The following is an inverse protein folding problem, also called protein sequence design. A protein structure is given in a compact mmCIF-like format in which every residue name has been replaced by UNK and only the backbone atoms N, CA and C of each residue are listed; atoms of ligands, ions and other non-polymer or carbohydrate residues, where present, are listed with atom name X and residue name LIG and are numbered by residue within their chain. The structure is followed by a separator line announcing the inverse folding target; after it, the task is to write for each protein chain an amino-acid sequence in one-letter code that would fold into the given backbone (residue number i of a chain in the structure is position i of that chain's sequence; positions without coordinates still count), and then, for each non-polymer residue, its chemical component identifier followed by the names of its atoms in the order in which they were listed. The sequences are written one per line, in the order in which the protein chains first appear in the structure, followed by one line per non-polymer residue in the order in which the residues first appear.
data_IF_524451630860
#
_entry.id   IF_524451630860
#
_cell.length_a   1.000
_cell.length_b   1.000
_cell.length_c   1.000
_cell.angle_alpha   90.00
_cell.angle_beta   90.00
_cell.angle_gamma   90.00
#
_symmetry.space_group_name_H-M   'P 1'
#
loop_
_entity.id
_entity.type
_entity.pdbx_description
1 polymer ?
#
# COMPACT_ATOMS: atom_id res chain seq x y z
N UNK A 1 -78.00 61.75 -20.62
CA UNK A 1 -76.43 62.02 -20.49
C UNK A 1 -76.10 61.92 -18.86
N UNK A 2 -75.26 60.91 -19.06
CA UNK A 2 -73.53 60.86 -18.37
C UNK A 2 -72.92 59.81 -18.91
N UNK A 3 -71.57 59.99 -19.04
CA UNK A 3 -70.26 59.35 -19.54
C UNK A 3 -69.70 58.35 -18.47
N UNK A 4 -68.78 57.11 -18.79
CA UNK A 4 -67.71 57.05 -18.99
C UNK A 4 -67.61 56.02 -17.42
N UNK A 5 -66.77 55.11 -17.53
CA UNK A 5 -65.56 54.68 -17.25
C UNK A 5 -65.32 53.77 -16.04
N UNK A 6 -65.38 51.92 -16.69
CA UNK A 6 -65.11 51.11 -16.27
C UNK A 6 -63.41 51.12 -15.87
N UNK A 7 -63.15 51.99 -15.03
CA UNK A 7 -61.94 51.90 -14.10
C UNK A 7 -61.57 50.58 -13.63
N UNK A 8 -61.14 49.55 -13.94
CA UNK A 8 -60.55 48.31 -13.86
C UNK A 8 -59.23 48.69 -12.41
N UNK A 9 -58.98 48.83 -11.61
CA UNK A 9 -58.43 48.84 -10.42
C UNK A 9 -57.74 47.45 -10.97
N UNK A 10 -56.16 47.92 -11.33
CA UNK A 10 -55.08 47.03 -10.80
C UNK A 10 -54.44 46.92 -9.42
N UNK A 11 -55.57 46.05 -8.34
CA UNK A 11 -54.69 45.58 -7.36
C UNK A 11 -53.80 45.33 -7.45
N UNK A 12 -52.68 46.20 -7.23
CA UNK A 12 -50.71 45.79 -7.02
C UNK A 12 -51.19 45.01 -5.51
N UNK A 13 -51.14 43.89 -5.62
CA UNK A 13 -50.43 42.79 -4.58
C UNK A 13 -49.14 42.99 -4.40
N UNK A 14 -49.03 44.16 -3.80
CA UNK A 14 -47.45 44.15 -2.71
C UNK A 14 -46.93 42.51 -2.57
N UNK A 15 -46.25 41.97 -3.03
CA UNK A 15 -45.63 40.73 -3.02
C UNK A 15 -44.73 41.77 -1.40
N UNK A 16 -44.82 41.53 -0.32
CA UNK A 16 -44.05 41.88 0.72
C UNK A 16 -43.29 40.45 0.86
N UNK A 17 -42.17 39.82 0.12
CA UNK A 17 -41.54 39.02 0.20
C UNK A 17 -40.97 39.37 1.64
N UNK A 18 -41.35 38.60 2.76
CA UNK A 18 -40.09 38.63 3.80
C UNK A 18 -38.98 38.27 3.60
N UNK A 19 -38.44 38.40 3.21
CA UNK A 19 -36.90 37.89 3.31
C UNK A 19 -36.67 38.22 4.81
N UNK A 20 -37.32 37.22 5.02
CA UNK A 20 -36.62 36.04 6.44
C UNK A 20 -35.01 35.86 6.42
N UNK A 21 -34.48 36.53 6.54
CA UNK A 21 -32.80 36.56 6.84
C UNK A 21 -32.95 35.43 8.03
N UNK A 22 -32.98 34.06 7.89
CA UNK A 22 -32.80 33.47 9.44
C UNK A 22 -31.14 33.43 10.17
N UNK A 23 -31.29 34.35 10.77
CA UNK A 23 -29.94 34.32 11.56
C UNK A 23 -29.86 32.43 12.22
N UNK A 24 -31.29 32.22 12.05
CA UNK A 24 -31.03 31.05 12.90
C UNK A 24 -30.45 29.32 11.74
N UNK A 25 -29.98 30.05 10.72
CA UNK A 25 -29.61 29.03 9.82
C UNK A 25 -27.57 28.84 10.31
N UNK A 26 -27.13 28.33 11.45
CA UNK A 26 -26.43 27.83 11.90
C UNK A 26 -25.66 27.25 10.36
N UNK A 27 -24.53 27.45 9.47
CA UNK A 27 -24.17 27.13 8.28
C UNK A 27 -23.73 25.67 8.74
N UNK A 28 -23.88 24.55 8.32
CA UNK A 28 -23.45 23.26 8.53
C UNK A 28 -21.88 23.19 8.60
N UNK A 29 -21.29 24.13 8.22
CA UNK A 29 -20.18 23.53 7.48
C UNK A 29 -18.88 25.13 7.63
N UNK A 30 -18.90 25.39 9.19
CA UNK A 30 -17.62 26.32 9.87
C UNK A 30 -16.40 25.35 9.94
N UNK A 31 -14.86 25.85 9.36
CA UNK A 31 -13.78 25.17 8.77
C UNK A 31 -13.44 25.10 9.98
N UNK A 32 -13.98 25.49 11.30
CA UNK A 32 -13.88 24.98 12.89
C UNK A 32 -14.35 23.90 13.34
N UNK A 33 -15.45 23.03 12.79
CA UNK A 33 -16.20 22.13 12.75
C UNK A 33 -15.84 20.81 12.55
N UNK A 34 -15.13 21.08 11.07
CA UNK A 34 -14.14 19.90 9.99
C UNK A 34 -12.87 19.95 10.48
N UNK A 35 -12.02 19.50 10.94
CA UNK A 35 -10.79 19.74 10.73
C UNK A 35 -9.97 18.92 9.52
N UNK A 36 -8.93 19.37 8.81
CA UNK A 36 -8.47 18.74 8.22
C UNK A 36 -7.87 17.49 9.20
N UNK A 37 -8.21 16.18 8.56
CA UNK A 37 -6.82 15.24 9.25
C UNK A 37 -5.85 14.33 8.62
N UNK A 38 -4.59 14.60 8.97
CA UNK A 38 -3.16 13.88 9.00
C UNK A 38 -3.38 12.19 9.56
N UNK A 39 -3.40 11.43 8.54
CA UNK A 39 -2.95 9.78 9.07
C UNK A 39 -2.16 9.30 8.10
N UNK A 40 -1.34 8.35 8.84
CA UNK A 40 -0.84 7.07 7.92
C UNK A 40 -1.75 6.29 7.04
N UNK A 41 -1.04 6.33 5.55
CA UNK A 41 -2.12 5.38 4.76
C UNK A 41 -2.29 4.55 4.92
N UNK A 42 -1.31 3.70 5.29
CA UNK A 42 -1.19 2.05 5.59
C UNK A 42 -1.46 1.83 7.54
N UNK A 43 -1.66 0.59 7.66
CA UNK A 43 -1.65 0.11 8.68
C UNK A 43 -0.51 -1.10 9.11
N UNK A 44 0.37 -1.40 8.29
CA UNK A 44 1.68 -1.61 8.15
C UNK A 44 2.16 -2.57 6.43
N UNK A 45 3.43 -3.16 6.94
CA UNK A 45 4.46 -3.44 5.25
C UNK A 45 5.49 -4.38 6.19
N UNK A 46 6.20 -4.77 5.36
CA UNK A 46 7.26 -5.55 5.63
C UNK A 46 8.51 -5.86 4.39
N UNK A 47 9.52 -6.26 4.95
CA UNK A 47 10.75 -5.99 4.07
C UNK A 47 11.72 -7.08 4.81
N UNK A 48 12.90 -7.11 3.91
CA UNK A 48 13.91 -8.69 4.05
C UNK A 48 14.58 -7.80 4.94
N UNK A 49 15.37 -8.60 5.89
CA UNK A 49 16.33 -8.50 6.76
C UNK A 49 17.33 -7.41 6.45
N UNK A 50 17.69 -7.44 5.28
CA UNK A 50 19.31 -7.25 4.34
C UNK A 50 18.85 -5.75 3.43
N UNK A 51 17.21 -5.36 3.26
CA UNK A 51 17.10 -4.15 2.83
C UNK A 51 17.39 -2.63 3.73
N UNK A 52 17.84 -2.31 2.56
CA UNK A 52 18.50 -0.77 3.27
C UNK A 52 17.69 0.21 3.68
N UNK A 53 16.09 0.29 4.45
CA UNK A 53 15.23 1.03 4.87
C UNK A 53 14.21 0.71 4.03
N UNK A 54 12.81 0.96 4.72
CA UNK A 54 11.41 0.85 4.45
C UNK A 54 10.78 2.34 5.06
N UNK A 55 9.57 2.67 4.26
CA UNK A 55 8.92 3.51 4.24
C UNK A 55 7.11 3.55 4.93
N UNK A 56 6.93 4.88 5.41
CA UNK A 56 5.54 4.85 5.57
C UNK A 56 4.78 6.18 4.85
N UNK A 57 3.66 5.91 4.16
CA UNK A 57 2.97 7.47 3.57
C UNK A 57 1.95 8.06 4.53
N UNK A 58 2.37 9.49 4.76
CA UNK A 58 1.22 10.62 5.51
C UNK A 58 0.74 11.02 4.72
N UNK A 59 -0.74 10.94 5.21
CA UNK A 59 -1.78 11.42 3.88
C UNK A 59 -2.57 12.32 4.76
N UNK A 60 -3.13 12.89 3.48
CA UNK A 60 -5.13 14.07 4.09
C UNK A 60 -5.78 12.65 3.95
N UNK A 61 -7.06 13.00 5.04
CA UNK A 61 -8.01 12.77 5.01
C UNK A 61 -8.88 13.33 3.43
N UNK A 62 -9.41 12.49 2.84
CA UNK A 62 -10.53 13.30 2.00
C UNK A 62 -11.57 14.07 2.63
N UNK A 63 -11.53 15.62 2.04
CA UNK A 63 -12.72 16.68 2.52
C UNK A 63 -13.97 16.35 2.06
N UNK A 64 -15.04 16.50 2.97
CA UNK A 64 -16.54 17.00 2.45
C UNK A 64 -16.12 18.19 2.25
N UNK A 65 -16.51 19.12 0.95
CA UNK A 65 -16.62 20.40 0.51
C UNK A 65 -17.29 21.21 1.96
N UNK A 66 -16.58 21.90 2.09
CA UNK A 66 -17.39 22.81 3.32
C UNK A 66 -18.62 23.76 2.26
N UNK A 67 -18.66 23.70 1.28
CA UNK A 67 -19.63 24.26 0.23
C UNK A 67 -21.05 23.47 0.29
N UNK A 68 -20.65 21.81 1.06
CA UNK A 68 -21.95 21.08 0.45
C UNK A 68 -21.66 20.05 -0.62
N UNK A 69 -20.88 20.42 -1.44
CA UNK A 69 -20.75 19.60 -3.10
C UNK A 69 -19.72 18.72 -2.72
N UNK A 70 -20.26 17.32 -2.86
CA UNK A 70 -19.63 16.03 -3.16
C UNK A 70 -18.58 15.96 -3.94
N UNK A 71 -17.21 15.70 -2.98
CA UNK A 71 -16.02 16.27 -4.14
C UNK A 71 -15.34 14.79 -4.94
N UNK A 72 -16.41 14.03 -4.18
CA UNK A 72 -16.04 12.45 -5.30
C UNK A 72 -14.46 12.13 -4.94
N UNK A 73 -13.98 12.11 -3.78
CA UNK A 73 -12.92 11.77 -3.11
C UNK A 73 -11.22 12.50 -3.78
N UNK A 74 -11.80 14.01 -3.64
CA UNK A 74 -10.92 14.94 -3.71
C UNK A 74 -10.20 15.34 -2.94
N UNK A 75 -8.91 15.03 -2.25
CA UNK A 75 -7.83 15.27 -1.07
C UNK A 75 -7.97 16.97 -1.62
N UNK A 76 -8.19 17.75 -0.59
CA UNK A 76 -7.62 19.19 -0.58
C UNK A 76 -6.56 19.25 0.41
N UNK A 77 -5.64 19.52 -0.57
CA UNK A 77 -4.24 20.06 0.46
C UNK A 77 -4.05 21.11 1.09
N UNK A 78 -3.47 20.84 2.41
CA UNK A 78 -3.16 22.06 3.29
C UNK A 78 -2.48 23.39 2.87
N UNK A 79 -3.50 24.45 3.26
CA UNK A 79 -3.47 25.78 2.96
C UNK A 79 -1.82 26.50 2.98
N UNK A 80 -1.33 26.04 4.19
CA UNK A 80 -0.06 26.04 5.27
C UNK A 80 0.49 24.86 5.64
N UNK A 81 2.40 24.79 5.32
CA UNK A 81 2.74 23.88 6.16
C UNK A 81 2.42 23.63 7.29
N UNK A 82 2.76 22.57 7.65
CA UNK A 82 2.36 21.65 9.11
C UNK A 82 3.63 21.15 9.37
N UNK A 83 3.83 21.08 10.71
CA UNK A 83 4.96 19.82 11.25
C UNK A 83 4.22 18.75 12.30
N UNK A 84 4.25 17.51 11.49
CA UNK A 84 3.83 16.41 12.12
C UNK A 84 4.92 15.78 13.00
N UNK A 85 4.86 15.30 14.35
CA UNK A 85 5.37 14.60 14.89
C UNK A 85 5.01 13.03 15.05
N UNK A 86 5.66 11.98 14.92
CA UNK A 86 5.86 11.04 15.63
C UNK A 86 6.68 9.87 16.48
N UNK A 87 6.63 9.27 16.53
CA UNK A 87 7.31 8.32 17.51
C UNK A 87 7.38 6.97 16.92
N UNK A 88 8.47 6.08 17.15
CA UNK A 88 9.08 4.78 17.08
C UNK A 88 8.79 4.01 18.17
N UNK A 89 7.87 2.97 18.46
CA UNK A 89 7.67 2.50 19.66
C UNK A 89 7.22 1.09 19.44
N UNK A 90 7.34 0.10 20.34
CA UNK A 90 6.66 -1.34 20.35
C UNK A 90 8.09 -2.16 19.32
N UNK A 91 9.08 -2.24 20.07
CA UNK A 91 10.17 -2.62 18.83
C UNK A 91 10.25 -4.05 19.77
N UNK A 92 9.87 -4.97 18.87
CA UNK A 92 9.99 -6.22 19.12
C UNK A 92 11.22 -7.37 17.99
N UNK A 93 11.82 -8.31 18.71
CA UNK A 93 12.78 -8.71 18.24
C UNK A 93 14.06 -7.92 18.56
N UNK A 94 14.80 -6.95 19.48
CA UNK A 94 15.48 -5.96 19.30
C UNK A 94 15.43 -5.11 20.28
N UNK A 95 16.91 -4.65 21.12
CA UNK A 95 16.82 -3.69 22.25
C UNK A 95 17.01 -2.63 22.10
N UNK A 96 17.16 -1.87 21.02
CA UNK A 96 17.44 -0.50 21.05
C UNK A 96 17.39 0.36 19.26
N UNK A 97 16.47 1.02 19.54
CA UNK A 97 15.91 1.19 18.14
C UNK A 97 17.33 1.88 17.15
N UNK A 98 18.57 2.11 17.31
CA UNK A 98 19.47 2.19 17.01
C UNK A 98 20.62 1.93 16.55
N UNK A 99 20.21 0.37 16.82
CA UNK A 99 21.16 -1.04 16.52
C UNK A 99 20.59 -1.00 14.90
N UNK A 100 19.04 -0.99 14.80
CA UNK A 100 18.54 -1.28 13.98
C UNK A 100 18.26 0.09 12.66
N UNK A 101 17.58 0.92 13.19
CA UNK A 101 17.22 2.33 12.24
C UNK A 101 18.45 3.23 12.60
N UNK A 102 19.21 3.48 11.17
CA UNK A 102 20.25 4.80 11.35
C UNK A 102 19.56 5.91 10.80
N UNK A 103 18.48 6.30 10.46
CA UNK A 103 18.26 7.18 10.38
C UNK A 103 16.73 7.74 9.20
N UNK A 104 16.50 8.82 8.81
CA UNK A 104 14.91 8.60 8.35
C UNK A 104 15.31 9.89 7.36
N UNK A 105 14.88 10.09 6.29
CA UNK A 105 14.20 10.88 5.49
C UNK A 105 12.74 10.84 4.72
N UNK A 106 12.61 12.19 4.31
CA UNK A 106 10.66 12.12 3.70
C UNK A 106 11.23 12.77 2.33
N UNK A 107 9.92 12.78 1.01
CA UNK A 107 9.56 13.31 -0.21
C UNK A 107 8.32 12.99 0.02
N UNK A 108 8.00 14.31 -1.18
CA UNK A 108 6.51 13.84 -1.87
C UNK A 108 6.81 13.89 -3.41
N UNK A 109 6.11 13.46 -4.27
CA UNK A 109 6.14 13.35 -5.63
C UNK A 109 5.79 14.62 -6.21
N UNK A 110 6.36 15.24 -7.22
CA UNK A 110 5.72 16.43 -8.10
C UNK A 110 5.03 15.75 -8.94
N UNK A 111 5.55 14.74 -9.79
CA UNK A 111 5.11 13.94 -10.93
C UNK A 111 5.81 12.63 -10.76
N UNK A 112 5.35 11.69 -11.81
CA UNK A 112 5.55 10.47 -11.88
C UNK A 112 6.95 10.35 -12.13
N UNK A 113 7.81 11.39 -12.28
CA UNK A 113 9.55 11.18 -12.75
C UNK A 113 10.07 12.20 -11.47
N UNK A 114 9.52 12.95 -10.75
CA UNK A 114 10.17 14.27 -9.93
C UNK A 114 9.51 14.09 -8.69
N UNK A 115 10.73 13.90 -7.58
CA UNK A 115 10.30 13.75 -6.27
C UNK A 115 10.78 15.46 -5.91
N UNK A 116 10.80 15.52 -4.48
CA UNK A 116 10.91 16.98 -3.91
C UNK A 116 12.56 16.82 -3.42
N UNK A 117 13.50 15.63 -3.37
CA UNK A 117 14.50 15.60 -3.30
C UNK A 117 15.36 15.77 -4.22
N UNK A 118 15.04 15.91 -5.98
CA UNK A 118 15.25 15.73 -7.09
C UNK A 118 15.61 17.18 -7.21
N UNK A 119 14.62 17.87 -6.52
CA UNK A 119 14.25 19.70 -6.91
C UNK A 119 14.68 20.06 -5.59
N UNK A 120 15.84 19.50 -4.88
CA UNK A 120 16.51 20.04 -3.29
C UNK A 120 15.41 20.76 -2.61
N UNK A 121 14.07 20.30 -2.50
CA UNK A 121 13.11 20.67 -1.26
C UNK A 121 13.11 19.40 -0.46
N UNK A 122 13.97 20.08 1.18
CA UNK A 122 13.95 19.09 2.47
C UNK A 122 12.91 19.32 3.15
N UNK A 123 11.94 18.52 3.30
CA UNK A 123 11.13 18.32 4.29
C UNK A 123 11.69 18.17 5.46
N UNK A 124 12.69 18.76 6.30
CA UNK A 124 13.04 19.12 7.13
C UNK A 124 13.30 17.52 8.89
N UNK A 125 13.51 16.32 7.79
CA UNK A 125 12.80 15.09 9.02
C UNK A 125 13.86 15.33 9.97
N UNK A 126 13.72 15.31 11.39
CA UNK A 126 14.29 14.86 12.47
C UNK A 126 13.98 13.48 13.12
N UNK A 127 14.36 12.73 13.50
CA UNK A 127 14.68 11.71 14.39
C UNK A 127 15.83 11.84 15.81
N UNK A 128 15.26 11.22 16.37
CA UNK A 128 16.11 11.01 17.81
C UNK A 128 15.86 9.77 18.26
N UNK A 129 17.10 8.72 17.40
CA UNK A 129 17.09 7.22 18.09
C UNK A 129 17.08 6.61 19.16
N UNK A 130 17.12 7.95 20.33
CA UNK A 130 17.37 7.22 21.58
C UNK A 130 15.53 6.99 22.58
N UNK A 131 15.13 7.91 21.78
CA UNK A 131 13.38 7.83 22.43
C UNK A 131 11.99 7.52 21.07
N UNK A 132 12.92 7.19 19.84
CA UNK A 132 12.34 6.89 18.75
C UNK A 132 11.54 8.32 18.06
N UNK A 133 11.41 9.62 18.86
CA UNK A 133 10.40 10.29 18.66
C UNK A 133 11.16 11.48 17.36
N UNK A 134 10.25 11.73 16.46
CA UNK A 134 10.37 12.31 15.59
C UNK A 134 9.78 13.68 14.87
N UNK A 135 9.99 14.40 13.70
CA UNK A 135 9.25 14.89 13.30
C UNK A 135 9.57 15.23 12.15
N UNK A 136 8.61 15.30 10.78
CA UNK A 136 8.56 15.98 9.63
C UNK A 136 7.49 17.88 8.90
N UNK A 137 8.35 17.80 7.82
CA UNK A 137 7.18 19.03 7.35
C UNK A 137 6.50 18.45 6.99
N UNK A 138 5.55 18.60 6.55
CA UNK A 138 3.99 18.43 5.87
C UNK A 138 3.62 19.64 4.97
N UNK A 139 4.10 19.78 3.27
CA UNK A 139 4.26 21.04 2.99
C UNK A 139 2.69 21.24 2.87
N UNK A 140 2.25 22.67 2.64
CA UNK A 140 1.48 23.20 1.94
C UNK A 140 1.13 22.74 0.10
N UNK A 141 0.21 22.60 -0.13
CA UNK A 141 -0.34 22.06 -1.36
C UNK A 141 0.34 21.01 -1.80
N UNK A 142 0.58 19.69 -0.87
CA UNK A 142 0.95 18.68 -0.92
C UNK A 142 -0.37 17.85 -0.97
N UNK A 143 -0.37 16.73 -1.05
CA UNK A 143 -1.55 15.48 -0.55
C UNK A 143 -1.18 14.58 0.51
N UNK A 144 0.03 14.04 0.40
CA UNK A 144 0.63 12.83 1.09
C UNK A 144 2.29 13.30 1.10
N UNK A 145 3.05 12.76 1.57
CA UNK A 145 4.21 12.82 1.86
C UNK A 145 4.83 11.09 2.37
N UNK A 146 6.01 10.56 1.79
CA UNK A 146 6.87 9.70 2.03
C UNK A 146 7.87 9.81 3.66
N UNK A 147 7.77 8.78 4.27
CA UNK A 147 8.57 9.31 5.41
C UNK A 147 9.53 7.80 5.49
N UNK A 148 10.87 7.69 4.77
CA UNK A 148 11.40 6.61 4.98
C UNK A 148 12.74 6.50 5.71
N UNK A 149 12.70 5.61 6.70
CA UNK A 149 13.62 5.13 7.81
C UNK A 149 14.67 4.34 7.05
N UNK A 150 15.86 4.66 6.87
CA UNK A 150 17.21 4.15 6.62
C UNK A 150 17.32 2.96 8.16
N UNK A 151 17.90 1.84 7.65
CA UNK A 151 18.37 0.68 8.58
C UNK A 151 20.00 0.28 8.47
N UNK A 152 20.00 -0.41 8.85
CA UNK A 152 21.42 -1.40 9.39
C UNK A 152 21.10 -2.59 8.76
N UNK A 153 21.29 -2.56 7.33
CA UNK A 153 21.09 -4.01 6.17
C UNK A 153 22.06 -5.42 6.65
N UNK A 154 23.16 -5.36 7.67
CA UNK A 154 24.05 -6.01 8.36
C UNK A 154 23.14 -6.37 9.49
N UNK A 155 22.46 -5.87 10.63
CA UNK A 155 22.01 -5.83 11.75
C UNK A 155 21.52 -7.78 11.56
N UNK A 156 20.74 -7.66 10.60
CA UNK A 156 19.72 -9.26 11.43
C UNK A 156 20.25 -10.21 9.68
N UNK A 157 20.83 -9.50 9.15
CA UNK A 157 21.27 -10.12 8.49
C UNK A 157 22.68 -11.35 8.75
N UNK A 158 22.16 -12.22 9.42
CA UNK A 158 23.13 -13.26 10.37
C UNK A 158 23.09 -15.04 9.94
N UNK A 159 22.54 -15.32 8.75
CA UNK A 159 22.45 -16.56 8.39
C UNK A 159 21.80 -17.40 9.40
N UNK A 160 20.92 -17.14 10.33
CA UNK A 160 20.20 -17.55 11.09
C UNK A 160 18.83 -17.40 11.49
N UNK A 161 17.85 -18.04 10.69
CA UNK A 161 16.46 -18.09 11.44
C UNK A 161 16.09 -17.93 12.67
N UNK A 162 15.24 -17.20 12.92
CA UNK A 162 14.60 -16.68 13.55
C UNK A 162 13.52 -17.51 14.49
N UNK A 163 13.47 -17.16 15.73
CA UNK A 163 12.51 -18.11 17.16
C UNK A 163 11.64 -16.73 17.26
N UNK A 164 11.74 -15.44 17.00
CA UNK A 164 10.14 -14.42 17.43
C UNK A 164 10.46 -13.87 16.27
N UNK A 165 9.44 -12.97 16.12
CA UNK A 165 9.22 -12.16 15.76
C UNK A 165 9.71 -11.06 15.53
N UNK A 166 10.15 -9.80 14.34
CA UNK A 166 11.11 -8.67 15.01
C UNK A 166 9.90 -7.58 14.33
N UNK A 167 9.47 -6.67 14.90
CA UNK A 167 8.46 -5.22 14.52
C UNK A 167 9.06 -4.38 15.10
N UNK A 168 8.48 -3.00 14.87
CA UNK A 168 8.57 -1.82 14.68
C UNK A 168 6.90 -1.17 14.50
N UNK A 169 6.55 -0.70 15.40
CA UNK A 169 5.41 0.13 14.89
C UNK A 169 5.56 2.12 15.21
N UNK A 170 5.29 2.81 14.14
CA UNK A 170 5.30 4.14 14.15
C UNK A 170 3.62 4.79 14.28
N UNK A 171 4.07 5.47 14.86
CA UNK A 171 2.16 6.09 15.17
C UNK A 171 2.24 8.24 15.43
N UNK A 172 1.28 8.82 14.69
CA UNK A 172 1.55 10.16 14.65
C UNK A 172 1.30 10.31 15.86
N UNK A 173 2.18 11.41 16.42
CA UNK A 173 2.11 12.28 18.47
C UNK A 173 1.35 13.32 18.21
N UNK A 174 1.79 14.29 17.24
CA UNK A 174 1.27 15.44 17.16
C UNK A 174 1.29 16.13 16.13
N UNK A 175 0.73 17.60 15.61
CA UNK A 175 0.72 18.25 14.67
C UNK A 175 1.00 19.64 14.84
N UNK A 176 1.92 20.44 14.64
CA UNK A 176 1.85 21.75 14.67
C UNK A 176 1.60 22.93 13.14
N UNK A 177 0.12 23.60 13.39
CA UNK A 177 0.19 24.51 12.28
C UNK A 177 0.22 25.72 12.59
N UNK A 178 -0.63 26.64 11.34
CA UNK A 178 -1.19 27.92 12.16
C UNK A 178 -2.88 27.25 12.20
N UNK A 179 -2.92 28.13 13.78
CA UNK A 179 -4.08 28.37 14.12
C UNK A 179 -5.61 28.05 13.16
N UNK A 180 -5.04 29.17 12.01
CA UNK A 180 -6.06 29.25 10.95
C UNK A 180 -6.51 27.97 10.22
N UNK A 181 -5.70 27.11 10.16
CA UNK A 181 -5.49 25.92 9.21
C UNK A 181 -6.69 24.63 9.47
N UNK A 182 -7.29 24.65 10.98
CA UNK A 182 -8.03 23.82 11.54
C UNK A 182 -7.45 22.27 11.37
N UNK A 183 -5.91 21.80 11.58
CA UNK A 183 -5.57 21.01 10.86
C UNK A 183 -5.67 19.60 12.98
N UNK A 184 -5.54 18.30 12.13
CA UNK A 184 -5.24 17.53 13.65
C UNK A 184 -4.90 16.33 12.44
N UNK A 185 -4.60 15.29 13.63
CA UNK A 185 -3.82 14.39 13.19
C UNK A 185 -4.82 13.12 13.52
N UNK A 186 -4.72 11.83 13.17
CA UNK A 186 -5.03 10.42 13.46
C UNK A 186 -4.25 9.79 14.35
N UNK A 187 -4.57 9.67 15.63
CA UNK A 187 -3.53 9.02 16.71
C UNK A 187 -3.72 7.75 17.09
N UNK A 188 -4.97 6.80 16.19
CA UNK A 188 -5.51 6.03 16.72
C UNK A 188 -5.45 5.12 15.75
N UNK A 189 -4.36 5.42 14.59
CA UNK A 189 -3.75 4.41 13.61
C UNK A 189 -2.76 4.43 14.19
N UNK A 190 -1.85 3.35 14.09
CA UNK A 190 -0.20 2.74 13.90
C UNK A 190 -0.06 2.47 12.37
N UNK A 191 1.54 2.51 12.07
CA UNK A 191 2.23 1.68 11.03
C UNK A 191 3.02 0.52 11.35
N UNK A 192 2.72 -0.93 11.21
CA UNK A 192 3.83 -1.72 12.20
C UNK A 192 4.54 -2.25 10.61
N UNK A 193 5.78 -2.08 10.86
CA UNK A 193 6.67 -2.43 9.97
C UNK A 193 7.22 -3.90 10.41
N UNK A 194 7.16 -5.15 9.89
CA UNK A 194 7.81 -6.59 9.97
C UNK A 194 9.08 -6.47 9.13
N UNK A 195 10.02 -7.13 10.24
CA UNK A 195 11.40 -7.61 9.31
C UNK A 195 11.59 -9.08 8.76
N UNK A 196 11.31 -9.51 7.95
CA UNK A 196 11.16 -10.65 7.07
C UNK A 196 12.18 -11.21 7.08
N UNK A 197 12.42 -12.63 7.55
CA UNK A 197 13.59 -13.10 8.03
C UNK A 197 13.60 -14.18 6.42
N UNK A 198 14.67 -14.02 5.81
CA UNK A 198 15.22 -14.69 4.54
C UNK A 198 15.65 -15.91 4.69
N UNK A 199 16.11 -16.44 6.29
CA UNK A 199 16.31 -17.95 5.85
C UNK A 199 15.08 -18.69 6.08
N UNK A 200 14.15 -17.93 6.39
CA UNK A 200 12.67 -18.28 6.49
C UNK A 200 12.02 -18.81 5.29
N UNK A 201 10.82 -18.63 4.68
CA UNK A 201 10.01 -18.55 3.59
C UNK A 201 10.07 -17.22 2.92
N UNK A 202 10.02 -16.01 3.51
CA UNK A 202 10.30 -14.78 2.82
C UNK A 202 11.38 -14.67 1.75
N UNK A 203 11.00 -13.70 0.99
CA UNK A 203 11.64 -13.52 -0.51
C UNK A 203 11.70 -14.30 -1.30
N UNK A 204 12.37 -14.62 -2.75
CA UNK A 204 12.68 -15.30 -3.73
C UNK A 204 12.91 -16.88 -3.80
N UNK A 205 12.01 -17.07 -4.71
CA UNK A 205 12.45 -18.69 -4.86
C UNK A 205 12.03 -19.39 -6.27
N UNK A 206 13.12 -19.66 -7.07
CA UNK A 206 12.75 -19.78 -8.81
C UNK A 206 12.64 -21.19 -8.94
N UNK A 207 11.60 -21.49 -9.88
CA UNK A 207 11.75 -22.66 -9.97
C UNK A 207 12.82 -23.47 -11.79
N UNK A 208 13.06 -24.22 -11.70
CA UNK A 208 13.63 -24.52 -12.78
C UNK A 208 12.92 -25.19 -13.96
N UNK A 209 12.40 -24.26 -14.70
CA UNK A 209 11.92 -24.42 -15.92
C UNK A 209 12.69 -25.82 -17.13
N UNK A 210 13.29 -25.60 -17.09
CA UNK A 210 13.95 -26.63 -17.60
C UNK A 210 13.71 -28.49 -17.52
N UNK A 211 13.46 -28.20 -15.99
CA UNK A 211 12.97 -29.70 -15.48
C UNK A 211 11.43 -29.49 -16.14
N UNK A 212 10.94 -30.49 -16.71
CA UNK A 212 10.12 -30.71 -17.64
C UNK A 212 9.13 -30.86 -16.25
N UNK A 213 9.19 -32.06 -15.03
CA UNK A 213 8.29 -32.23 -14.32
C UNK A 213 7.78 -31.49 -14.03
N UNK A 214 8.60 -30.32 -13.22
CA UNK A 214 8.54 -29.48 -11.90
C UNK A 214 7.58 -28.30 -12.58
N UNK A 215 8.02 -28.18 -13.67
CA UNK A 215 7.08 -27.15 -15.33
C UNK A 215 6.22 -27.45 -15.49
N UNK A 216 5.58 -28.96 -14.99
CA UNK A 216 4.27 -29.33 -15.62
C UNK A 216 3.70 -29.38 -14.58
N UNK A 217 4.32 -29.47 -13.07
CA UNK A 217 3.62 -29.21 -11.77
C UNK A 217 2.61 -27.57 -11.91
N UNK A 218 3.86 -27.07 -12.13
CA UNK A 218 3.55 -25.74 -12.35
C UNK A 218 2.61 -25.17 -12.81
N UNK A 219 2.54 -25.85 -14.24
CA UNK A 219 1.43 -25.47 -15.26
C UNK A 219 -0.25 -26.09 -14.61
N UNK A 220 0.33 -27.05 -13.71
CA UNK A 220 -1.10 -27.85 -13.26
C UNK A 220 -1.62 -26.93 -12.09
N UNK A 221 -0.76 -26.42 -11.19
CA UNK A 221 -0.91 -25.71 -9.84
C UNK A 221 -1.97 -24.11 -10.87
N UNK A 222 -0.86 -23.29 -11.50
CA UNK A 222 -1.42 -22.14 -11.51
C UNK A 222 -1.81 -21.73 -12.91
N UNK A 223 -1.64 -22.69 -13.84
CA UNK A 223 -2.35 -22.82 -15.10
C UNK A 223 -3.90 -22.98 -14.69
N UNK A 224 -4.48 -23.30 -13.70
CA UNK A 224 -5.71 -23.67 -13.45
C UNK A 224 -6.46 -22.52 -13.17
N UNK A 225 -6.00 -21.48 -12.96
CA UNK A 225 -6.29 -19.70 -12.25
C UNK A 225 -5.87 -18.94 -13.49
N UNK A 226 -4.80 -19.44 -14.43
CA UNK A 226 -4.30 -18.19 -15.40
C UNK A 226 -4.26 -19.16 -17.07
N UNK A 227 -5.14 -19.13 -17.62
CA UNK A 227 -4.67 -19.60 -18.85
C UNK A 227 -3.26 -19.02 -19.96
N UNK A 228 -2.84 -18.15 -19.28
CA UNK A 228 -1.09 -17.95 -20.46
C UNK A 228 -0.15 -18.86 -19.81
N UNK A 229 -0.52 -18.71 -18.47
CA UNK A 229 0.04 -20.17 -17.87
C UNK A 229 -0.02 -21.58 -18.61
N UNK A 230 -1.50 -21.79 -18.62
CA UNK A 230 -1.85 -23.07 -18.99
C UNK A 230 -1.47 -23.18 -20.32
N UNK A 231 -1.06 -22.27 -20.80
CA UNK A 231 -0.36 -22.69 -22.55
C UNK A 231 1.00 -22.41 -22.80
N UNK A 232 1.48 -22.20 -21.81
CA UNK A 232 2.77 -21.43 -21.49
C UNK A 232 4.09 -22.96 -21.89
N UNK A 233 5.21 -23.01 -22.73
CA UNK A 233 5.49 -23.79 -23.74
C UNK A 233 7.73 -23.46 -22.33
N UNK A 234 7.93 -24.35 -22.04
CA UNK A 234 9.12 -23.92 -21.45
C UNK A 234 10.02 -23.28 -22.27
N UNK A 235 10.50 -23.06 -23.57
CA UNK A 235 11.19 -22.83 -24.52
C UNK A 235 11.04 -21.03 -24.37
N UNK A 236 9.40 -20.55 -24.20
CA UNK A 236 9.12 -19.21 -23.86
C UNK A 236 9.47 -18.66 -22.96
N UNK A 237 9.68 -19.19 -21.63
CA UNK A 237 9.82 -19.01 -20.37
C UNK A 237 11.78 -18.57 -20.16
N UNK A 238 11.73 -17.22 -19.84
CA UNK A 238 13.13 -16.93 -19.38
C UNK A 238 13.47 -17.08 -17.84
N UNK A 239 12.57 -16.87 -16.87
CA UNK A 239 12.85 -17.20 -15.11
C UNK A 239 10.80 -17.38 -14.69
N UNK A 240 10.97 -18.18 -14.11
CA UNK A 240 9.87 -18.19 -13.20
C UNK A 240 10.45 -18.06 -11.73
N UNK A 241 9.62 -17.23 -10.66
CA UNK A 241 9.72 -16.89 -9.66
C UNK A 241 8.70 -16.72 -8.99
N UNK A 242 8.83 -17.06 -7.43
CA UNK A 242 7.46 -17.26 -6.53
C UNK A 242 7.86 -16.41 -5.16
N UNK A 243 8.04 -15.28 -5.14
CA UNK A 243 8.11 -14.29 -4.16
C UNK A 243 7.08 -14.72 -2.77
N UNK A 244 7.72 -14.49 -2.02
CA UNK A 244 6.81 -14.37 -0.52
C UNK A 244 7.38 -12.75 0.34
N UNK A 245 6.31 -12.21 0.32
CA UNK A 245 6.52 -10.73 1.03
C UNK A 245 4.95 -10.87 1.97
N UNK A 246 5.29 -9.82 2.22
CA UNK A 246 4.48 -9.14 3.63
C UNK A 246 2.82 -9.21 3.24
N UNK A 247 2.12 -9.67 3.70
CA UNK A 247 0.64 -10.06 3.34
C UNK A 247 0.61 -10.63 2.30
N UNK A 248 1.54 -11.20 1.48
CA UNK A 248 1.51 -11.11 -0.09
C UNK A 248 2.35 -12.46 -0.79
N UNK A 249 1.83 -13.17 -1.73
CA UNK A 249 2.62 -13.71 -2.67
C UNK A 249 2.34 -13.30 -3.99
N UNK A 250 3.61 -13.39 -4.19
CA UNK A 250 3.83 -12.66 -5.69
C UNK A 250 4.88 -13.93 -6.80
N UNK A 251 3.74 -14.16 -7.82
CA UNK A 251 4.23 -15.46 -8.90
C UNK A 251 4.37 -14.66 -10.31
N UNK A 252 6.02 -14.94 -11.04
CA UNK A 252 6.05 -13.99 -11.74
C UNK A 252 6.37 -14.96 -13.12
N UNK A 253 6.23 -14.60 -14.20
CA UNK A 253 7.18 -15.37 -15.32
C UNK A 253 7.06 -14.47 -16.26
N UNK A 254 8.55 -14.45 -16.20
CA UNK A 254 9.34 -13.71 -17.18
C UNK A 254 9.60 -14.59 -18.69
N UNK A 255 9.06 -13.76 -19.60
CA UNK A 255 8.91 -14.36 -21.11
C UNK A 255 10.43 -14.39 -21.46
N UNK A 256 10.43 -14.80 -22.81
CA UNK A 256 12.14 -14.84 -23.79
C UNK A 256 11.92 -13.84 -24.53
N UNK A 257 9.76 -13.51 -24.78
CA UNK A 257 9.43 -12.47 -25.82
C UNK A 257 9.80 -11.04 -24.67
N UNK A 258 10.55 -10.54 -25.78
CA UNK A 258 10.72 -8.52 -24.66
C UNK A 258 9.61 -7.77 -25.72
N UNK A 259 9.48 -6.80 -24.76
CA UNK A 259 8.35 -5.81 -25.01
C UNK A 259 9.33 -4.36 -24.42
N UNK A 260 8.73 -3.25 -25.44
CA UNK A 260 9.43 -1.69 -25.23
C UNK A 260 8.63 -1.32 -24.38
N UNK A 261 9.41 -0.59 -23.12
CA UNK A 261 8.45 0.15 -22.11
C UNK A 261 8.88 1.70 -22.55
N UNK A 262 7.77 2.97 -21.97
CA UNK A 262 8.83 3.99 -22.18
C UNK A 262 8.26 4.56 -20.57
N UNK A 263 9.42 4.65 -19.08
CA UNK A 263 8.79 5.42 -18.45
C UNK A 263 9.84 6.63 -18.51
N UNK A 264 9.57 7.80 -18.24
CA UNK A 264 10.14 8.77 -17.49
C UNK A 264 11.09 9.28 -18.64
N UNK A 265 11.02 9.03 -20.24
CA UNK A 265 11.34 9.64 -21.05
C UNK A 265 12.46 8.40 -21.61
N UNK A 266 13.06 8.02 -20.54
CA UNK A 266 14.00 6.28 -21.33
C UNK A 266 12.91 5.33 -21.72
N UNK A 267 13.68 4.68 -22.85
CA UNK A 267 12.78 3.65 -23.65
C UNK A 267 13.70 2.55 -23.05
N UNK A 268 13.47 1.09 -22.54
CA UNK A 268 13.87 -0.11 -22.36
C UNK A 268 13.36 -0.91 -23.13
N UNK A 269 13.91 -1.94 -23.07
CA UNK A 269 13.75 -3.73 -24.23
C UNK A 269 13.48 -4.28 -22.73
N UNK A 270 12.34 -5.16 -22.20
CA UNK A 270 11.85 -5.51 -20.87
C UNK A 270 11.42 -7.09 -21.13
N UNK A 271 11.64 -8.05 -20.74
CA UNK A 271 10.91 -9.41 -21.17
C UNK A 271 9.87 -8.67 -20.83
N UNK A 272 8.74 -9.80 -21.46
CA UNK A 272 7.37 -9.59 -21.07
C UNK A 272 6.85 -10.53 -19.49
N UNK A 273 5.76 -9.86 -18.85
CA UNK A 273 6.10 -10.64 -17.85
C UNK A 273 4.30 -10.98 -17.82
N UNK A 274 4.22 -11.90 -17.23
CA UNK A 274 2.36 -12.79 -16.47
C UNK A 274 3.00 -12.90 -14.62
N UNK A 275 1.98 -11.88 -14.34
CA UNK A 275 1.91 -11.83 -12.99
C UNK A 275 1.04 -12.77 -12.28
N UNK A 276 0.38 -12.74 -11.44
CA UNK A 276 0.13 -13.36 -10.15
C UNK A 276 0.07 -12.68 -8.87
N UNK A 277 -0.52 -12.08 -8.72
CA UNK A 277 -0.85 -11.35 -7.06
C UNK A 277 -1.87 -11.79 -6.23
N UNK A 278 -1.57 -11.93 -4.83
CA UNK A 278 -2.18 -13.06 -4.09
C UNK A 278 -2.29 -12.60 -2.34
N UNK A 279 -3.40 -12.65 -1.86
CA UNK A 279 -3.00 -12.03 -0.64
C UNK A 279 -2.64 -13.56 0.17
N UNK A 280 -1.53 -12.87 0.88
CA UNK A 280 -1.46 -14.69 2.36
C UNK A 280 -2.46 -14.00 3.83
N UNK A 281 -3.52 -15.46 3.41
CA UNK A 281 -4.29 -16.04 5.00
C UNK A 281 -3.55 -16.42 5.76
N UNK A 282 -2.56 -17.65 5.56
CA UNK A 282 -1.80 -17.83 6.73
C UNK A 282 -0.48 -18.55 6.33
N UNK A 283 0.70 -17.84 7.16
CA UNK A 283 2.16 -18.68 6.56
C UNK A 283 2.81 -18.83 7.90
N UNK A 284 3.55 -20.38 8.34
CA UNK A 284 4.37 -19.95 9.32
C UNK A 284 5.49 -19.26 9.36
N UNK A 285 6.28 -18.38 9.55
CA UNK A 285 7.57 -17.74 9.24
C UNK A 285 8.21 -18.26 10.25
N UNK A 286 8.24 -18.57 11.58
CA UNK A 286 9.32 -18.60 13.14
C UNK A 286 10.03 -20.22 12.33
N UNK A 287 9.93 -20.99 11.38
CA UNK A 287 10.19 -22.13 11.27
C UNK A 287 10.33 -22.37 9.79
N UNK A 288 11.76 -23.65 9.66
CA UNK A 288 11.93 -23.55 8.18
C UNK A 288 10.73 -24.50 7.30
N UNK A 289 9.74 -25.36 8.29
CA UNK A 289 8.45 -25.73 7.94
C UNK A 289 7.29 -25.16 8.21
N UNK A 290 6.28 -25.35 7.57
CA UNK A 290 4.96 -24.54 8.09
C UNK A 290 3.47 -24.59 7.26
N UNK A 291 2.55 -24.41 7.59
CA UNK A 291 1.75 -24.39 6.47
C UNK A 291 1.81 -22.99 5.71
N UNK A 292 0.76 -22.58 4.82
CA UNK A 292 0.74 -21.87 4.12
C UNK A 292 -0.60 -21.91 3.34
N UNK A 293 -1.56 -20.80 3.17
CA UNK A 293 -2.74 -20.55 2.68
C UNK A 293 -2.44 -18.86 1.86
N UNK A 294 -3.07 -19.26 0.48
CA UNK A 294 -2.98 -17.98 0.01
C UNK A 294 -4.40 -17.29 -0.77
N UNK A 295 -5.36 -16.58 -1.32
CA UNK A 295 -6.42 -16.00 -2.12
C UNK A 295 -6.17 -15.16 -2.75
N UNK A 296 -6.70 -15.05 -3.84
CA UNK A 296 -6.90 -14.43 -4.89
C UNK A 296 -8.29 -14.12 -5.57
N UNK A 297 -8.59 -13.08 -6.40
CA UNK A 297 -10.03 -13.00 -6.97
C UNK A 297 -9.28 -12.89 -8.65
N UNK A 298 -10.43 -13.39 -9.90
CA UNK A 298 -10.34 -13.20 -10.91
C UNK A 298 -11.42 -12.59 -11.74
N UNK A 299 -11.31 -11.43 -12.30
CA UNK A 299 -11.99 -10.48 -13.34
C UNK A 299 -13.26 -11.93 -14.17
N UNK A 300 -13.93 -12.16 -14.42
CA UNK A 300 -14.36 -12.99 -14.93
C UNK A 300 -14.94 -11.99 -16.52
N UNK A 301 -15.32 -12.42 -17.45
CA UNK A 301 -15.77 -11.79 -18.58
C UNK A 301 -17.42 -10.95 -18.79
N UNK A 302 -17.72 -11.22 -17.77
CA UNK A 302 -18.99 -10.70 -17.05
C UNK A 302 -19.09 -9.83 -15.97
N UNK A 303 -17.67 -9.79 -15.81
CA UNK A 303 -17.43 -8.31 -14.82
C UNK A 303 -17.56 -8.95 -13.38
N UNK A 304 -17.88 -10.12 -12.95
CA UNK A 304 -17.83 -10.93 -11.69
C UNK A 304 -17.00 -11.26 -11.42
N UNK A 305 -16.35 -10.93 -10.06
CA UNK A 305 -15.01 -11.70 -9.44
C UNK A 305 -15.49 -13.14 -8.66
N UNK A 306 -14.14 -14.04 -8.99
CA UNK A 306 -14.56 -15.13 -8.21
C UNK A 306 -13.19 -15.61 -7.46
N UNK A 307 -13.42 -15.83 -6.52
CA UNK A 307 -11.94 -16.13 -5.51
C UNK A 307 -11.62 -17.36 -5.96
N UNK A 308 -10.36 -17.55 -5.83
CA UNK A 308 -9.49 -19.17 -6.09
C UNK A 308 -8.46 -18.92 -4.61
N UNK A 309 -8.17 -20.25 -4.21
CA UNK A 309 -7.80 -20.60 -2.97
C UNK A 309 -6.50 -21.74 -3.24
N UNK A 310 -5.35 -21.61 -2.83
CA UNK A 310 -4.31 -21.83 -2.17
C UNK A 310 -3.72 -22.66 -0.79
N UNK A 311 -4.35 -23.54 -0.39
CA UNK A 311 -3.66 -24.54 1.07
C UNK A 311 -2.65 -25.38 0.46
N UNK A 312 -1.71 -25.53 1.80
CA UNK A 312 -0.72 -26.34 2.00
C UNK A 312 0.48 -26.04 2.68
N UNK A 313 1.48 -26.46 2.31
CA UNK A 313 2.42 -26.38 3.28
C UNK A 313 4.29 -26.70 2.70
N UNK A 314 4.91 -25.75 3.65
CA UNK A 314 6.24 -25.58 3.07
C UNK A 314 7.25 -26.41 3.76
N UNK A 315 8.59 -26.39 3.11
CA UNK A 315 9.55 -27.25 3.79
C UNK A 315 11.01 -26.89 3.12
N UNK A 316 11.82 -25.93 3.75
CA UNK A 316 12.66 -25.20 3.22
C UNK A 316 14.76 -26.31 4.07
N UNK A 317 15.48 -26.66 3.06
CA UNK A 317 16.71 -27.42 3.54
C UNK A 317 17.51 -26.74 2.81
N UNK A 318 17.86 -25.71 3.27
CA UNK A 318 19.34 -24.80 2.47
C UNK A 318 18.50 -23.96 1.15
N UNK A 319 19.07 -24.04 0.69
CA UNK A 319 18.48 -23.46 -1.09
C UNK A 319 17.39 -23.62 -1.35
N UNK A 320 16.65 -24.88 -0.75
CA UNK A 320 15.28 -25.93 -1.55
C UNK A 320 14.37 -25.72 -0.57
N UNK A 321 13.23 -24.82 -1.52
CA UNK A 321 12.05 -24.41 -0.52
C UNK A 321 11.18 -26.30 -1.53
N UNK A 322 10.75 -26.78 -0.78
CA UNK A 322 9.23 -27.76 -1.15
C UNK A 322 8.18 -27.02 -0.84
N UNK A 323 7.32 -26.77 -1.97
CA UNK A 323 6.29 -26.47 -1.67
C UNK A 323 5.03 -27.33 -2.02
N UNK A 324 3.76 -27.27 -1.07
CA UNK A 324 3.15 -28.75 -1.33
C UNK A 324 1.71 -27.64 -1.41
N UNK A 325 1.01 -27.81 -2.17
CA UNK A 325 -0.11 -27.09 -2.67
C UNK A 325 -1.55 -27.89 -3.68
N UNK A 326 -2.39 -27.70 -2.77
CA UNK A 326 -3.85 -28.01 -3.28
C UNK A 326 -4.73 -26.53 -3.66
N UNK A 327 -4.93 -26.30 -4.78
CA UNK A 327 -5.11 -25.29 -5.58
C UNK A 327 -7.11 -25.24 -5.69
N UNK A 328 -8.00 -24.67 -5.19
CA UNK A 328 -9.49 -24.40 -5.37
C UNK A 328 -10.45 -23.46 -6.01
N UNK A 329 -10.56 -23.63 -7.30
CA UNK A 329 -11.22 -22.45 -8.13
C UNK A 329 -12.46 -23.18 -8.57
N UNK A 330 -13.89 -22.07 -8.80
CA UNK A 330 -14.84 -22.37 -9.36
C UNK A 330 -15.44 -23.94 -9.19
N UNK A 331 -15.52 -24.35 -8.07
CA UNK A 331 -15.56 -25.62 -7.32
C UNK A 331 -15.20 -27.16 -7.83
N UNK A 332 -14.03 -26.99 -8.68
CA UNK A 332 -12.46 -27.58 -8.84
C UNK A 332 -11.84 -27.62 -7.94
N UNK A 333 -11.04 -28.53 -7.75
CA UNK A 333 -9.66 -28.38 -6.77
C UNK A 333 -8.74 -29.28 -7.55
N UNK A 334 -7.13 -28.71 -7.52
CA UNK A 334 -6.47 -29.83 -8.12
C UNK A 334 -6.28 -31.27 -7.06
N UNK A 335 -5.27 -31.92 -7.80
CA UNK A 335 -4.44 -32.96 -7.13
C UNK A 335 -3.75 -32.05 -5.94
N UNK A 336 -3.57 -32.43 -4.85
CA UNK A 336 -2.08 -32.29 -3.70
C UNK A 336 -1.01 -32.40 -4.61
N UNK A 337 -0.10 -31.30 -4.94
CA UNK A 337 1.20 -31.07 -6.06
C UNK A 337 2.14 -30.70 -5.08
N UNK A 338 3.27 -30.80 -5.17
CA UNK A 338 4.31 -30.91 -4.70
C UNK A 338 5.58 -29.97 -5.95
N UNK A 339 5.85 -28.84 -5.66
CA UNK A 339 6.82 -28.22 -6.46
C UNK A 339 7.96 -27.44 -5.66
N UNK A 340 9.17 -27.40 -6.34
CA UNK A 340 10.74 -27.74 -6.04
C UNK A 340 11.28 -26.57 -6.33
N UNK A 341 11.50 -25.74 -5.64
CA UNK A 341 11.91 -24.21 -5.68
C UNK A 341 13.42 -23.88 -5.18
N UNK A 342 14.05 -22.81 -6.07
CA UNK A 342 15.46 -22.75 -5.48
C UNK A 342 15.79 -20.93 -5.21
N UNK A 343 16.05 -20.81 -3.94
CA UNK A 343 16.90 -19.80 -3.73
C UNK A 343 17.89 -19.12 -4.54
#
# INVERSE_FOLDING_TARGET
MYKKLLTLIITASLLTGCDKENDDLVEPYASDRFPQVIKLDDEGDGGLEDEAGFSCVITLNDRKDPTGQELGGTVIPLPEDAIVSFEIKDLEGFSNLADYITGATAFYEIDDCTTSQDVNIDLNVSLNLATGKGSVRFPKNVKEIELVFETNDAFFDDNVLNTEERSVSIELTGVTAPAASNVVINNASSFKYEVQDDEGIHGDWELDASNAAQFAIFKQLFGFINSDIASLDAADVDKIEISFEYDEINIKVALVETESVTECGVTEIVNKEIEIETSLEELGILSADGDVEFVGEIEQSNGSLKEFVYKGSFAISGSLLTLTLQGEYDDEETDELILLLQK
#
